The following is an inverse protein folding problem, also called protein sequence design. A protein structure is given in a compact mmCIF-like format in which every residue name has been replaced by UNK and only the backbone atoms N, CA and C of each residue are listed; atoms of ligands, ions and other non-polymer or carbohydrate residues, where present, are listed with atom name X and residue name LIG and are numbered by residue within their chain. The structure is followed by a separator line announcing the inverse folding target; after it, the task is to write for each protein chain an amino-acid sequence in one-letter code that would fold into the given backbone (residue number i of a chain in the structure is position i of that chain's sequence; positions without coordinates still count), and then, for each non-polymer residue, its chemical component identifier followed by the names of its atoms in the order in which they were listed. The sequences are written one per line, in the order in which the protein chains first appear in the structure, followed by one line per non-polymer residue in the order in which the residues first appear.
data_IF_425821383251
#
_entry.id   IF_425821383251
#
_cell.length_a   1.000
_cell.length_b   1.000
_cell.length_c   1.000
_cell.angle_alpha   90.00
_cell.angle_beta   90.00
_cell.angle_gamma   90.00
#
_symmetry.space_group_name_H-M   'P 1'
#
loop_
_entity.id
_entity.type
_entity.pdbx_description
1 polymer ?
#
# COMPACT_ATOMS: atom_id res chain seq x y z
N UNK A 1 22.86 55.80 -22.44
CA UNK A 1 24.00 56.89 -22.15
C UNK A 1 24.86 55.55 -21.50
N UNK A 2 25.90 55.38 -21.30
CA UNK A 2 27.59 55.46 -20.78
C UNK A 2 27.60 55.28 -19.48
N UNK A 3 27.91 53.66 -18.95
CA UNK A 3 29.28 53.32 -18.49
C UNK A 3 29.84 54.36 -17.03
N UNK A 4 30.86 53.54 -16.45
CA UNK A 4 31.73 52.70 -16.60
C UNK A 4 32.10 52.81 -15.18
N UNK A 5 32.28 51.21 -14.76
CA UNK A 5 33.55 50.54 -14.23
C UNK A 5 34.24 51.27 -12.58
N UNK A 6 34.71 50.60 -11.87
CA UNK A 6 36.53 50.51 -11.39
C UNK A 6 36.32 49.08 -10.60
N UNK A 7 37.40 48.41 -10.99
CA UNK A 7 38.58 47.74 -10.10
C UNK A 7 39.21 48.32 -9.27
N UNK A 8 39.40 47.32 -8.27
CA UNK A 8 40.99 48.24 -7.16
C UNK A 8 41.59 46.46 -7.13
N UNK A 9 42.72 46.39 -6.76
CA UNK A 9 43.52 45.26 -6.88
C UNK A 9 44.64 45.83 -6.02
N UNK A 10 45.14 45.20 -4.76
CA UNK A 10 46.61 45.32 -4.21
C UNK A 10 47.06 44.24 -2.91
N UNK A 11 47.51 43.72 -3.69
CA UNK A 11 49.16 43.25 -3.62
C UNK A 11 49.83 42.84 -2.18
N UNK A 12 50.08 42.00 -1.92
CA UNK A 12 51.43 41.84 -1.02
C UNK A 12 52.06 42.45 0.17
N UNK A 13 52.46 42.26 1.19
CA UNK A 13 53.52 41.72 1.23
C UNK A 13 54.08 40.64 2.85
N UNK A 14 55.09 39.75 2.40
CA UNK A 14 55.61 38.70 3.34
C UNK A 14 56.31 39.72 4.24
N UNK A 15 56.34 38.77 5.88
CA UNK A 15 57.49 38.94 6.36
C UNK A 15 58.28 38.08 7.03
N UNK A 16 59.04 37.68 7.21
CA UNK A 16 59.55 36.10 7.93
C UNK A 16 60.44 36.84 9.01
N UNK A 17 59.91 36.00 10.06
CA UNK A 17 61.11 36.39 11.24
C UNK A 17 61.27 34.86 12.26
N UNK A 18 62.59 34.65 12.35
CA UNK A 18 62.65 33.32 13.03
C UNK A 18 62.95 32.88 14.49
N UNK A 19 62.87 32.58 15.41
CA UNK A 19 63.64 31.69 16.30
C UNK A 19 63.07 31.65 17.64
N UNK A 20 63.48 30.21 17.80
CA UNK A 20 64.02 29.76 19.28
C UNK A 20 63.15 29.42 20.64
N UNK A 21 62.77 28.76 21.13
CA UNK A 21 62.52 28.21 22.69
C UNK A 21 62.05 27.05 23.08
N UNK A 22 62.79 26.26 23.06
CA UNK A 22 62.66 24.90 23.19
C UNK A 22 61.92 24.74 24.99
N UNK A 23 61.12 24.19 25.09
CA UNK A 23 60.90 23.00 26.34
C UNK A 23 59.85 22.22 26.19
N UNK A 24 60.25 20.65 26.34
CA UNK A 24 59.73 19.28 26.13
C UNK A 24 58.76 19.16 27.28
N UNK A 25 57.48 18.92 27.18
CA UNK A 25 56.81 18.39 27.75
C UNK A 25 55.98 16.74 27.11
N UNK A 26 55.78 15.85 27.93
CA UNK A 26 55.81 14.51 27.02
C UNK A 26 54.30 14.11 26.77
N UNK A 27 54.06 13.60 25.29
CA UNK A 27 53.71 12.65 24.87
C UNK A 27 51.88 12.30 25.50
N UNK A 28 51.41 12.45 25.00
CA UNK A 28 49.86 11.21 24.68
C UNK A 28 49.91 11.19 22.93
N UNK A 29 50.84 10.32 22.67
CA UNK A 29 50.31 9.79 21.00
C UNK A 29 49.10 10.14 21.24
N UNK A 30 48.83 10.71 19.95
CA UNK A 30 47.42 10.73 19.36
C UNK A 30 46.80 8.89 18.84
N UNK A 31 45.88 9.04 19.34
CA UNK A 31 45.31 7.31 19.06
C UNK A 31 44.97 7.45 17.74
N UNK A 32 45.53 6.70 16.61
CA UNK A 32 45.54 6.50 15.46
C UNK A 32 44.04 6.19 15.03
N UNK A 33 43.65 7.38 14.37
CA UNK A 33 42.15 7.16 13.81
C UNK A 33 42.10 5.83 12.90
N UNK A 34 41.47 5.22 13.07
CA UNK A 34 41.55 3.73 12.80
C UNK A 34 40.56 4.19 10.83
N UNK A 35 40.53 4.98 10.87
CA UNK A 35 40.80 5.34 9.31
C UNK A 35 39.43 4.75 8.71
N UNK A 36 38.17 3.83 9.23
CA UNK A 36 37.24 3.26 8.34
C UNK A 36 36.39 3.90 7.87
N UNK A 37 36.16 3.77 6.54
CA UNK A 37 35.05 4.73 5.47
C UNK A 37 34.11 4.91 6.51
N UNK A 38 33.39 5.89 6.73
CA UNK A 38 31.90 5.96 7.10
C UNK A 38 31.48 4.99 6.11
N UNK A 39 30.99 3.94 7.09
CA UNK A 39 29.89 3.35 5.82
C UNK A 39 28.83 4.07 5.44
N UNK A 40 28.66 3.74 4.06
CA UNK A 40 27.59 4.65 3.50
C UNK A 40 26.50 4.92 4.29
N UNK A 41 25.77 5.88 4.49
CA UNK A 41 24.72 5.66 5.28
C UNK A 41 23.41 4.52 4.94
N UNK A 42 22.51 3.42 5.22
CA UNK A 42 21.95 3.16 4.81
C UNK A 42 20.47 3.80 4.04
N UNK A 43 19.61 3.04 3.20
CA UNK A 43 18.55 3.14 2.78
C UNK A 43 17.67 4.24 4.00
N UNK A 44 17.64 5.56 3.67
CA UNK A 44 16.87 6.19 4.12
C UNK A 44 15.76 6.59 4.20
N UNK A 45 15.35 5.39 3.13
CA UNK A 45 13.49 6.04 2.38
C UNK A 45 13.01 4.45 2.44
N UNK A 46 11.36 4.17 2.57
CA UNK A 46 10.98 3.08 3.11
C UNK A 46 11.41 2.21 1.20
N UNK A 47 11.14 2.89 0.09
CA UNK A 47 11.21 1.96 -1.17
C UNK A 47 12.50 1.55 -1.11
N UNK A 48 14.05 1.79 -0.89
CA UNK A 48 14.85 1.73 -1.20
C UNK A 48 15.79 0.67 -0.11
N UNK A 49 14.69 0.46 1.29
CA UNK A 49 15.32 -0.34 1.91
C UNK A 49 14.46 -1.80 1.89
N UNK A 50 13.27 -1.77 1.50
CA UNK A 50 12.51 -2.91 1.37
C UNK A 50 12.94 -3.62 0.05
N UNK A 51 12.85 -4.74 0.86
CA UNK A 51 13.03 -6.34 -0.73
C UNK A 51 11.95 -6.18 -1.33
N UNK A 52 10.73 -5.82 -1.06
CA UNK A 52 9.27 -6.02 -1.49
C UNK A 52 8.15 -4.76 -1.57
N UNK A 53 7.47 -4.63 -2.20
CA UNK A 53 6.79 -3.65 -2.84
C UNK A 53 6.31 -2.74 -1.55
N UNK A 54 6.38 -1.43 -1.58
CA UNK A 54 5.74 -0.25 -0.47
C UNK A 54 4.63 0.31 -1.33
N UNK A 55 3.78 0.16 -1.10
CA UNK A 55 2.96 1.41 -1.47
C UNK A 55 1.84 2.00 -0.66
N UNK A 56 1.57 2.97 -1.37
CA UNK A 56 0.19 3.96 -1.21
C UNK A 56 -0.92 3.85 -1.64
N UNK A 57 -2.25 3.81 -1.41
CA UNK A 57 -3.21 4.28 -1.94
C UNK A 57 -3.49 5.75 -2.42
N UNK A 58 -3.57 5.81 -3.66
CA UNK A 58 -3.71 7.71 -3.83
C UNK A 58 -5.13 7.97 -5.04
N UNK A 59 -5.03 8.62 -4.83
CA UNK A 59 -6.47 9.48 -5.76
C UNK A 59 -5.68 10.24 -6.56
N UNK A 60 -6.55 10.29 -8.28
CA UNK A 60 -6.33 11.51 -9.02
C UNK A 60 -6.60 12.49 -8.65
N UNK A 61 -7.68 12.86 -8.47
CA UNK A 61 -7.84 14.49 -7.96
C UNK A 61 -6.59 15.30 -6.99
N UNK A 62 -5.65 14.31 -6.55
CA UNK A 62 -4.91 15.07 -5.39
C UNK A 62 -2.80 14.79 -5.54
N UNK A 63 -3.03 14.26 -7.56
CA UNK A 63 -1.62 13.94 -8.26
C UNK A 63 -1.36 15.49 -8.50
N UNK A 64 -2.11 16.52 -8.45
CA UNK A 64 -1.86 17.55 -9.23
C UNK A 64 -1.09 18.71 -7.74
N UNK A 65 -1.55 18.21 -6.62
CA UNK A 65 -0.73 18.58 -5.50
C UNK A 65 0.64 18.63 -5.44
N UNK A 66 1.69 19.19 -6.19
CA UNK A 66 3.07 18.82 -6.12
C UNK A 66 3.67 18.38 -4.62
N UNK A 67 3.34 18.31 -3.47
CA UNK A 67 3.76 18.30 -1.68
C UNK A 67 2.73 16.71 -1.77
N UNK A 68 2.21 16.29 -1.99
CA UNK A 68 1.57 15.02 -2.63
C UNK A 68 1.80 14.20 -3.66
N UNK A 69 1.95 14.50 -4.70
CA UNK A 69 2.89 13.90 -5.92
C UNK A 69 4.25 13.10 -5.65
N UNK A 70 5.43 14.12 -4.66
CA UNK A 70 6.62 14.45 -4.30
C UNK A 70 6.46 13.11 -3.37
N UNK A 71 5.48 13.06 -2.27
CA UNK A 71 6.20 12.17 -1.05
C UNK A 71 5.35 10.93 -1.62
N UNK A 72 4.21 10.73 -2.65
CA UNK A 72 4.17 9.47 -3.33
C UNK A 72 5.07 8.78 -4.29
N UNK A 73 6.09 9.95 -4.47
CA UNK A 73 7.13 9.24 -5.41
C UNK A 73 8.85 9.56 -5.24
N UNK A 74 8.45 10.00 -3.93
CA UNK A 74 9.67 9.75 -2.77
C UNK A 74 9.81 8.65 -2.13
N UNK A 75 8.57 8.00 -1.74
CA UNK A 75 9.02 7.31 -0.66
C UNK A 75 8.14 5.50 -0.70
N UNK A 76 7.62 5.77 -1.35
CA UNK A 76 6.68 4.66 -2.30
C UNK A 76 7.48 4.13 -3.08
N UNK A 77 7.25 2.72 -4.25
CA UNK A 77 7.24 1.95 -5.39
C UNK A 77 5.96 1.48 -6.03
N UNK A 78 4.85 1.54 -5.13
CA UNK A 78 3.72 0.75 -5.54
C UNK A 78 2.38 1.61 -5.31
N UNK A 79 1.58 1.60 -6.17
CA UNK A 79 0.45 2.65 -6.16
C UNK A 79 -0.68 1.67 -6.03
N UNK A 80 -1.84 2.06 -5.39
CA UNK A 80 -3.38 1.59 -5.26
C UNK A 80 -4.28 2.58 -5.64
N UNK A 81 -5.34 2.57 -6.64
CA UNK A 81 -6.02 3.19 -6.66
C UNK A 81 -7.41 3.07 -5.55
N UNK A 82 -7.09 4.72 -4.95
CA UNK A 82 -8.28 4.09 -3.76
C UNK A 82 -9.80 4.20 -4.34
N UNK A 83 -9.86 4.87 -5.27
CA UNK A 83 -11.14 4.92 -6.23
C UNK A 83 -11.43 4.55 -7.71
N UNK A 84 -10.99 4.86 -8.49
CA UNK A 84 -10.41 5.31 -9.67
C UNK A 84 -10.88 3.70 -10.71
N UNK A 85 -10.68 2.91 -9.50
CA UNK A 85 -10.20 1.55 -10.51
C UNK A 85 -11.29 0.49 -10.16
N UNK A 86 -12.09 1.16 -9.36
CA UNK A 86 -13.46 -0.05 -8.52
C UNK A 86 -14.52 0.40 -9.95
N UNK A 87 -15.42 -0.80 -9.76
CA UNK A 87 -16.28 -1.59 -10.97
C UNK A 87 -17.27 -0.21 -11.43
N UNK A 88 -18.08 0.68 -10.30
CA UNK A 88 -18.90 1.44 -10.65
C UNK A 88 -17.95 2.89 -10.97
N UNK A 89 -16.44 3.01 -10.49
CA UNK A 89 -15.83 4.39 -11.17
C UNK A 89 -15.55 4.35 -12.89
N UNK A 90 -15.57 2.97 -13.27
CA UNK A 90 -15.26 2.80 -14.44
C UNK A 90 -16.18 2.15 -15.17
N UNK A 91 -17.03 1.37 -15.24
CA UNK A 91 -18.41 0.88 -15.98
C UNK A 91 -19.69 1.61 -16.00
N UNK A 92 -19.90 2.32 -16.00
CA UNK A 92 -21.40 3.58 -16.55
C UNK A 92 -22.05 3.68 -17.05
N UNK A 93 -22.28 1.99 -18.09
CA UNK A 93 -23.68 1.52 -18.44
C UNK A 93 -23.02 0.01 -19.08
N UNK A 94 -23.73 -0.53 -19.99
CA UNK A 94 -23.51 -1.96 -20.58
C UNK A 94 -22.23 -1.82 -21.70
N UNK A 95 -22.14 -1.09 -22.05
CA UNK A 95 -21.65 -0.32 -23.41
C UNK A 95 -20.46 0.41 -22.99
N UNK A 96 -20.86 1.20 -22.03
CA UNK A 96 -19.78 2.82 -21.64
C UNK A 96 -18.55 2.29 -20.69
N UNK A 97 -17.69 3.21 -20.52
CA UNK A 97 -16.51 3.34 -19.73
C UNK A 97 -15.76 4.62 -19.42
N UNK A 98 -14.87 4.84 -18.49
CA UNK A 98 -14.79 6.17 -17.77
C UNK A 98 -13.62 5.38 -17.60
N UNK A 99 -12.51 5.49 -18.24
CA UNK A 99 -11.42 5.55 -17.75
C UNK A 99 -10.15 7.09 -17.59
N UNK A 100 -10.66 8.20 -17.33
CA UNK A 100 -10.02 9.52 -16.71
C UNK A 100 -9.23 9.59 -15.71
N UNK A 101 -9.91 8.40 -14.52
CA UNK A 101 -9.48 8.44 -13.45
C UNK A 101 -8.01 7.24 -13.25
N UNK A 102 -8.63 6.28 -13.89
CA UNK A 102 -7.42 4.69 -14.06
C UNK A 102 -6.46 5.28 -14.86
N UNK A 103 -6.77 5.91 -15.92
CA UNK A 103 -5.75 6.06 -16.90
C UNK A 103 -4.61 7.52 -15.97
N UNK A 104 -5.18 8.06 -15.00
CA UNK A 104 -4.87 9.47 -14.41
C UNK A 104 -3.41 8.79 -13.68
N UNK A 105 -4.00 7.55 -13.10
CA UNK A 105 -3.31 6.82 -11.81
C UNK A 105 -2.24 6.27 -12.80
N UNK A 106 -2.39 5.47 -13.85
CA UNK A 106 -1.83 4.46 -14.13
C UNK A 106 -0.87 5.38 -14.74
N UNK A 107 -0.96 6.62 -15.66
CA UNK A 107 0.16 7.51 -16.42
C UNK A 107 0.83 8.31 -15.12
N UNK A 108 0.47 8.67 -14.13
CA UNK A 108 1.08 9.27 -13.51
C UNK A 108 2.06 7.57 -12.39
N UNK A 109 1.73 6.37 -12.76
CA UNK A 109 2.79 5.57 -11.96
C UNK A 109 4.30 5.25 -12.86
N UNK A 110 3.67 5.30 -14.12
CA UNK A 110 4.36 5.32 -15.39
C UNK A 110 5.24 6.46 -15.34
N UNK A 111 4.51 7.43 -14.92
CA UNK A 111 6.33 8.66 -15.01
C UNK A 111 7.18 9.01 -14.09
N UNK A 112 6.51 7.90 -13.52
CA UNK A 112 7.03 7.86 -11.98
C UNK A 112 8.00 6.67 -11.57
N UNK A 113 7.82 5.83 -12.81
CA UNK A 113 8.77 4.31 -12.36
C UNK A 113 8.11 3.59 -11.06
N UNK A 114 6.47 3.82 -11.08
CA UNK A 114 5.53 2.63 -9.73
C UNK A 114 4.78 1.83 -10.12
N UNK A 115 5.02 0.89 -10.11
CA UNK A 115 3.90 -0.30 -9.90
C UNK A 115 2.62 0.17 -9.78
N UNK A 116 1.45 -0.68 -10.28
CA UNK A 116 0.09 -0.24 -10.31
C UNK A 116 -0.25 -1.89 -10.00
N UNK A 117 -0.81 -1.44 -8.25
CA UNK A 117 -2.10 -2.86 -7.89
C UNK A 117 -3.64 -1.95 -8.31
N UNK A 118 -3.71 -2.92 -9.49
CA UNK A 118 -5.56 -2.54 -9.60
C UNK A 118 -6.45 -3.27 -8.20
N UNK A 119 -7.39 -1.88 -7.95
CA UNK A 119 -8.44 -2.27 -6.93
C UNK A 119 -9.41 -2.15 -7.12
N UNK A 120 -10.43 -2.70 -7.28
CA UNK A 120 -11.19 -4.06 -7.07
C UNK A 120 -11.74 -4.00 -8.73
N UNK A 121 -11.85 -5.63 -8.94
CA UNK A 121 -12.47 -5.69 -10.04
C UNK A 121 -14.09 -6.27 -9.93
N UNK A 122 -14.40 -7.41 -8.61
CA UNK A 122 -15.58 -7.59 -8.36
C UNK A 122 -15.42 -7.63 -6.67
N UNK A 123 -16.69 -6.50 -6.23
CA UNK A 123 -16.47 -5.72 -5.13
C UNK A 123 -18.04 -5.73 -4.78
N UNK A 124 -18.71 -6.19 -3.56
CA UNK A 124 -20.41 -6.14 -3.80
C UNK A 124 -20.73 -4.66 -3.87
N UNK A 125 -20.26 -4.01 -3.15
CA UNK A 125 -20.20 -2.74 -3.23
C UNK A 125 -19.93 -2.12 -4.40
N UNK A 126 -19.21 -2.37 -5.42
CA UNK A 126 -19.28 -1.65 -6.44
C UNK A 126 -19.44 -1.62 -7.30
N UNK A 127 -20.65 -2.63 -7.94
CA UNK A 127 -21.79 -3.00 -8.32
C UNK A 127 -22.37 -1.47 -9.02
N UNK A 128 -22.30 -0.89 -10.38
CA UNK A 128 -23.37 0.22 -10.62
C UNK A 128 -24.61 -0.04 -10.36
N UNK A 129 -25.31 0.99 -10.11
CA UNK A 129 -26.56 0.69 -10.05
C UNK A 129 -27.39 0.50 -10.95
N UNK A 130 -26.98 0.69 -12.34
CA UNK A 130 -27.63 0.31 -13.79
C UNK A 130 -27.55 -1.33 -14.07
N UNK A 131 -26.85 -2.02 -13.38
CA UNK A 131 -26.15 -3.51 -13.47
C UNK A 131 -27.23 -4.00 -12.27
N UNK A 132 -27.07 -3.69 -11.06
CA UNK A 132 -27.99 -4.26 -9.73
C UNK A 132 -29.45 -3.97 -10.38
N UNK A 133 -29.86 -3.20 -11.02
CA UNK A 133 -31.50 -2.88 -11.22
C UNK A 133 -32.05 -3.82 -12.62
N UNK A 134 -30.69 -4.58 -13.39
CA UNK A 134 -31.20 -4.97 -14.50
C UNK A 134 -32.22 -6.06 -14.81
N UNK A 135 -32.10 -6.64 -13.41
CA UNK A 135 -32.55 -8.23 -13.42
C UNK A 135 -32.18 -9.31 -13.47
N UNK A 136 -30.81 -9.24 -13.94
CA UNK A 136 -29.78 -10.49 -14.75
C UNK A 136 -29.67 -11.19 -14.26
N UNK A 137 -30.58 -12.93 -15.06
CA UNK A 137 -30.09 -14.19 -14.90
C UNK A 137 -28.91 -14.92 -14.51
N UNK A 138 -28.13 -15.70 -13.98
CA UNK A 138 -27.09 -15.90 -13.95
C UNK A 138 -25.93 -16.10 -15.24
N UNK A 139 -26.54 -16.27 -16.03
CA UNK A 139 -26.13 -16.23 -17.38
C UNK A 139 -25.48 -14.96 -18.03
N UNK A 140 -26.72 -13.86 -18.35
CA UNK A 140 -26.68 -12.73 -18.81
C UNK A 140 -25.92 -11.84 -17.39
N UNK A 141 -25.69 -12.48 -16.08
CA UNK A 141 -24.63 -11.58 -15.60
C UNK A 141 -23.44 -11.85 -15.14
N UNK A 142 -22.98 -13.25 -15.62
CA UNK A 142 -21.82 -13.74 -15.86
C UNK A 142 -21.54 -12.98 -17.14
N UNK A 143 -21.76 -12.75 -18.22
CA UNK A 143 -21.42 -12.12 -19.46
C UNK A 143 -21.00 -10.73 -19.49
N UNK A 144 -21.80 -10.38 -18.58
CA UNK A 144 -21.43 -8.61 -18.53
C UNK A 144 -19.93 -8.79 -17.46
N UNK A 145 -19.91 -9.02 -16.17
CA UNK A 145 -18.57 -9.46 -15.59
C UNK A 145 -17.46 -9.63 -16.18
N UNK A 146 -17.78 -10.86 -17.12
CA UNK A 146 -16.99 -11.66 -18.02
C UNK A 146 -16.09 -10.38 -18.76
N UNK A 147 -17.17 -9.73 -19.39
CA UNK A 147 -16.64 -8.44 -20.80
C UNK A 147 -16.02 -7.42 -20.18
N UNK A 148 -16.76 -7.18 -18.83
CA UNK A 148 -15.83 -5.86 -18.07
C UNK A 148 -14.60 -6.32 -17.74
N UNK A 149 -14.58 -7.45 -16.66
CA UNK A 149 -13.19 -8.05 -16.63
C UNK A 149 -12.15 -7.81 -17.72
N UNK A 150 -11.96 -8.53 -18.64
CA UNK A 150 -11.52 -8.70 -19.71
C UNK A 150 -11.19 -7.43 -20.65
N UNK A 151 -12.40 -6.22 -20.55
CA UNK A 151 -12.24 -5.34 -21.13
C UNK A 151 -11.36 -4.44 -20.21
N UNK A 152 -11.47 -4.54 -18.80
CA UNK A 152 -10.58 -3.57 -17.79
C UNK A 152 -9.51 -4.01 -17.76
N UNK A 153 -9.10 -5.27 -17.53
CA UNK A 153 -7.36 -5.90 -17.20
C UNK A 153 -6.79 -5.68 -18.94
N UNK A 154 -7.79 -6.00 -20.02
CA UNK A 154 -7.01 -5.95 -21.04
C UNK A 154 -6.77 -4.58 -21.77
N UNK A 155 -7.39 -3.58 -20.92
CA UNK A 155 -6.51 -2.00 -21.29
C UNK A 155 -5.79 -2.04 -20.43
N UNK A 156 -5.34 -2.12 -19.22
CA UNK A 156 -3.81 -1.87 -18.71
C UNK A 156 -3.20 -3.31 -18.80
N UNK A 157 -2.97 -4.11 -19.56
CA UNK A 157 -2.10 -4.95 -20.02
C UNK A 157 -0.88 -4.56 -19.88
N UNK A 158 0.02 -5.31 -19.01
CA UNK A 158 1.10 -5.13 -18.70
C UNK A 158 1.71 -3.74 -18.19
N UNK A 159 0.81 -2.81 -17.85
CA UNK A 159 1.25 -1.76 -16.99
C UNK A 159 0.31 -1.57 -15.60
N UNK A 160 -0.74 -2.39 -15.27
CA UNK A 160 -1.25 -2.66 -13.85
C UNK A 160 -0.29 -4.07 -13.59
N UNK A 161 0.06 -4.30 -13.14
CA UNK A 161 1.14 -5.64 -12.61
C UNK A 161 0.28 -6.47 -11.63
N UNK A 162 -0.71 -6.10 -11.10
CA UNK A 162 -1.03 -6.79 -9.37
C UNK A 162 -2.84 -5.97 -9.83
N UNK A 163 -3.72 -7.07 -9.50
CA UNK A 163 -5.51 -6.91 -9.46
C UNK A 163 -6.08 -7.45 -8.23
N UNK A 164 -6.78 -7.45 -7.49
CA UNK A 164 -7.67 -7.37 -6.62
C UNK A 164 -8.39 -8.00 -7.70
N UNK A 165 -8.73 -9.25 -7.62
CA UNK A 165 -10.04 -9.89 -8.59
C UNK A 165 -11.56 -9.72 -7.88
N UNK A 166 -11.59 -10.13 -6.51
CA UNK A 166 -12.40 -10.49 -5.82
C UNK A 166 -12.39 -9.61 -4.31
N UNK A 167 -13.25 -9.35 -4.30
CA UNK A 167 -13.30 -8.09 -2.60
C UNK A 167 -14.21 -8.72 -1.84
N UNK A 168 -13.86 -8.87 -0.46
CA UNK A 168 -14.96 -9.17 0.71
C UNK A 168 -15.88 -9.88 0.56
N UNK A 169 -15.42 -11.69 0.29
CA UNK A 169 -16.47 -12.40 -0.30
C UNK A 169 -17.17 -12.83 1.48
N UNK A 170 -16.45 -12.77 1.80
CA UNK A 170 -16.93 -13.61 3.25
C UNK A 170 -16.98 -12.87 5.09
N UNK A 171 -18.23 -13.09 5.61
CA UNK A 171 -18.28 -12.18 6.77
C UNK A 171 -17.18 -12.83 7.54
N UNK A 172 -16.89 -12.08 9.51
CA UNK A 172 -15.62 -12.84 10.08
C UNK A 172 -16.47 -14.11 10.63
N UNK A 173 -17.03 -14.44 10.57
CA UNK A 173 -17.45 -16.07 10.96
C UNK A 173 -17.25 -16.91 10.20
N UNK A 174 -16.87 -16.94 8.75
CA UNK A 174 -16.12 -17.23 7.65
C UNK A 174 -17.98 -18.23 7.07
N UNK A 175 -18.52 -17.25 7.16
CA UNK A 175 -20.04 -18.00 6.07
C UNK A 175 -20.01 -16.80 4.80
N UNK A 176 -20.41 -16.64 3.69
CA UNK A 176 -20.36 -15.91 2.39
C UNK A 176 -21.35 -15.06 3.10
N UNK A 177 -20.67 -13.65 2.46
CA UNK A 177 -21.31 -12.23 2.45
C UNK A 177 -22.89 -12.76 1.32
N UNK A 178 -23.88 -12.13 2.12
CA UNK A 178 -25.62 -12.55 1.38
C UNK A 178 -26.03 -10.99 1.68
N UNK A 179 -26.02 -10.96 2.27
CA UNK A 179 -26.18 -9.04 2.51
C UNK A 179 -25.69 -8.16 1.23
N UNK A 180 -26.90 -7.38 0.60
CA UNK A 180 -26.69 -6.40 -0.43
C UNK A 180 -25.50 -7.22 -1.35
N UNK A 181 -25.15 -8.48 -1.61
CA UNK A 181 -24.22 -9.08 -1.98
C UNK A 181 -25.00 -9.88 -4.03
N UNK A 182 -25.10 -8.90 -4.80
CA UNK A 182 -25.43 -9.45 -6.19
C UNK A 182 -25.38 -10.60 -6.64
N UNK A 183 -23.85 -11.08 -6.40
CA UNK A 183 -23.55 -12.48 -6.96
C UNK A 183 -23.21 -13.62 -6.24
N UNK A 184 -24.36 -13.50 -4.48
CA UNK A 184 -25.16 -14.54 -3.44
C UNK A 184 -26.41 -14.50 -4.18
N UNK A 185 -26.66 -13.41 -4.25
CA UNK A 185 -28.42 -13.58 -4.70
C UNK A 185 -28.46 -14.13 -6.22
N UNK A 186 -27.36 -14.16 -7.02
CA UNK A 186 -27.63 -14.97 -8.54
C UNK A 186 -27.04 -16.07 -8.58
N UNK A 187 -26.00 -16.82 -7.70
CA UNK A 187 -25.70 -17.91 -7.94
C UNK A 187 -25.72 -19.08 -7.21
N UNK A 188 -25.85 -19.91 -7.49
CA UNK A 188 -25.95 -21.04 -6.90
C UNK A 188 -24.59 -21.53 -5.91
N UNK A 189 -23.39 -21.34 -6.66
CA UNK A 189 -22.14 -21.46 -6.35
C UNK A 189 -21.33 -19.96 -6.51
N UNK A 190 -22.17 -19.62 -5.57
CA UNK A 190 -21.27 -17.69 -5.81
C UNK A 190 -19.54 -18.26 -5.96
N UNK A 191 -18.81 -19.05 -4.61
CA UNK A 191 -17.31 -19.47 -4.92
C UNK A 191 -16.78 -19.77 -6.22
N UNK A 192 -17.60 -20.40 -6.90
CA UNK A 192 -17.35 -21.15 -8.94
C UNK A 192 -17.39 -20.31 -9.28
N UNK A 193 -18.31 -18.57 -9.14
CA UNK A 193 -18.42 -17.54 -10.13
C UNK A 193 -17.13 -16.87 -10.03
N UNK A 194 -16.85 -16.61 -8.40
CA UNK A 194 -15.49 -15.93 -7.87
C UNK A 194 -14.04 -16.39 -8.88
N UNK A 195 -14.06 -17.73 -9.00
CA UNK A 195 -13.28 -18.36 -9.76
C UNK A 195 -12.91 -18.31 -11.23
N UNK A 196 -14.64 -17.79 -11.74
CA UNK A 196 -14.44 -18.01 -13.39
C UNK A 196 -13.62 -16.24 -13.36
N UNK A 197 -13.97 -15.24 -12.59
CA UNK A 197 -13.83 -13.91 -12.80
C UNK A 197 -12.34 -14.00 -12.47
N UNK A 198 -11.51 -14.80 -12.09
CA UNK A 198 -9.80 -14.98 -12.00
C UNK A 198 -9.29 -15.42 -13.21
N UNK A 199 -10.19 -16.57 -13.89
CA UNK A 199 -10.09 -17.05 -15.23
C UNK A 199 -10.32 -16.01 -16.09
N UNK A 200 -11.18 -15.11 -16.05
CA UNK A 200 -11.12 -13.98 -17.35
C UNK A 200 -10.21 -12.69 -17.40
N UNK A 201 -9.94 -12.72 -15.56
CA UNK A 201 -8.66 -12.02 -15.60
C UNK A 201 -7.58 -12.41 -15.82
N UNK A 202 -7.03 -14.03 -15.72
CA UNK A 202 -5.58 -13.90 -16.46
C UNK A 202 -5.84 -14.36 -18.09
N UNK A 203 -7.05 -14.56 -18.34
CA UNK A 203 -7.22 -14.68 -20.35
C UNK A 203 -6.74 -13.35 -20.67
N UNK A 204 -7.30 -12.15 -19.75
CA UNK A 204 -7.04 -10.67 -20.59
C UNK A 204 -5.35 -10.12 -20.09
N UNK A 205 -4.80 -10.51 -19.28
CA UNK A 205 -3.23 -10.42 -18.96
C UNK A 205 -2.92 -11.44 -17.91
N UNK A 206 -2.10 -12.71 -18.78
CA UNK A 206 -0.96 -14.09 -18.25
C UNK A 206 -0.07 -13.08 -17.13
N UNK A 207 0.15 -12.43 -17.22
CA UNK A 207 1.06 -11.63 -16.15
C UNK A 207 1.15 -11.18 -15.07
N UNK A 208 -0.35 -10.69 -15.12
CA UNK A 208 -0.77 -9.84 -14.04
C UNK A 208 -0.80 -10.67 -12.81
N UNK A 209 -0.57 -10.62 -11.44
CA UNK A 209 -0.51 -11.32 -10.56
C UNK A 209 -2.54 -10.88 -9.98
N UNK A 210 -2.41 -11.80 -9.46
CA UNK A 210 -4.70 -12.13 -9.07
C UNK A 210 -4.44 -12.55 -7.59
N UNK A 211 -5.03 -11.79 -7.28
CA UNK A 211 -5.27 -11.69 -5.18
C UNK A 211 -6.94 -11.77 -5.12
N UNK A 212 -7.00 -12.30 -3.98
CA UNK A 212 -8.43 -12.08 -3.34
C UNK A 212 -7.97 -11.07 -2.22
N UNK A 213 -8.62 -10.28 -1.74
CA UNK A 213 -8.67 -9.08 -0.69
C UNK A 213 -10.15 -9.28 -0.01
N UNK A 214 -9.65 -9.03 1.51
CA UNK A 214 -10.47 -8.89 2.55
C UNK A 214 -10.12 -8.29 4.28
N UNK A 215 -10.80 -7.36 4.42
CA UNK A 215 -10.77 -7.57 5.97
C UNK A 215 -10.88 -7.95 6.71
N UNK A 216 -10.13 -8.18 8.00
CA UNK A 216 -9.63 -8.83 9.41
C UNK A 216 -9.19 -9.96 8.62
N UNK A 217 -8.82 -10.50 8.04
CA UNK A 217 -8.21 -11.53 7.50
C UNK A 217 -7.04 -12.48 8.36
N UNK A 218 -6.50 -11.16 8.95
CA UNK A 218 -5.45 -11.96 10.02
C UNK A 218 -5.94 -12.31 11.41
N UNK A 219 -7.07 -11.11 11.78
CA UNK A 219 -7.78 -11.55 13.33
C UNK A 219 -9.21 -12.89 13.62
N UNK A 220 -9.65 -12.66 12.23
CA UNK A 220 -10.90 -13.68 12.12
C UNK A 220 -10.76 -14.68 11.85
N UNK A 221 -10.21 -15.84 12.46
CA UNK A 221 -9.95 -17.37 12.45
C UNK A 221 -11.10 -17.76 12.01
N UNK A 222 -12.56 -17.47 11.68
CA UNK A 222 -13.24 -17.99 10.96
C UNK A 222 -13.49 -17.69 9.37
N UNK A 223 -13.12 -16.59 9.12
CA UNK A 223 -13.02 -15.63 7.83
C UNK A 223 -11.82 -16.42 7.29
N UNK A 224 -11.17 -16.96 7.67
CA UNK A 224 -9.15 -16.78 7.06
C UNK A 224 -9.17 -18.30 6.98
N UNK A 225 -10.30 -19.36 7.85
CA UNK A 225 -10.13 -20.71 7.37
C UNK A 225 -11.07 -20.82 6.12
N UNK A 226 -12.19 -19.91 6.10
CA UNK A 226 -13.00 -19.82 5.01
C UNK A 226 -12.24 -19.52 3.60
N UNK A 227 -11.31 -18.71 3.21
CA UNK A 227 -10.31 -18.06 2.37
C UNK A 227 -9.27 -19.20 2.42
N UNK A 228 -8.76 -20.00 3.37
CA UNK A 228 -8.04 -21.33 2.92
C UNK A 228 -8.74 -22.32 2.13
N UNK A 229 -10.26 -22.38 2.37
CA UNK A 229 -10.85 -23.54 2.04
C UNK A 229 -11.28 -23.43 0.01
N UNK A 230 -12.02 -22.01 0.13
CA UNK A 230 -11.47 -21.13 -1.12
C UNK A 230 -10.50 -21.25 -1.83
N UNK A 231 -9.01 -20.73 -1.26
CA UNK A 231 -7.77 -21.55 -2.02
C UNK A 231 -7.65 -22.47 -2.10
N UNK A 232 -7.77 -23.49 -1.51
CA UNK A 232 -7.69 -25.05 -1.98
C UNK A 232 -8.21 -25.14 -2.72
N UNK A 233 -9.91 -25.17 -2.98
CA UNK A 233 -10.41 -25.49 -3.92
C UNK A 233 -10.02 -24.89 -5.31
N UNK A 234 -9.81 -23.80 -5.05
CA UNK A 234 -9.29 -22.87 -6.97
C UNK A 234 -7.74 -23.59 -7.28
N UNK A 235 -7.55 -24.15 -6.32
CA UNK A 235 -5.50 -24.65 -6.38
C UNK A 235 -6.14 -26.03 -7.08
N UNK A 236 -7.04 -26.58 -6.90
CA UNK A 236 -7.26 -27.68 -7.09
C UNK A 236 -8.29 -28.06 -8.38
N UNK A 237 -9.25 -26.79 -8.68
CA UNK A 237 -9.26 -26.90 -10.03
C UNK A 237 -8.62 -26.22 -11.23
N UNK A 238 -7.53 -25.39 -10.55
CA UNK A 238 -6.49 -24.82 -11.73
C UNK A 238 -6.91 -23.07 -11.79
N UNK A 239 -7.52 -22.68 -10.82
CA UNK A 239 -8.32 -21.38 -10.93
C UNK A 239 -6.61 -20.61 -10.56
N UNK A 240 -6.19 -19.06 -11.65
CA UNK A 240 -5.07 -18.56 -11.29
C UNK A 240 -5.01 -17.45 -10.01
N UNK A 241 -4.70 -17.75 -9.35
CA UNK A 241 -5.05 -16.86 -8.08
C UNK A 241 -3.48 -17.46 -7.43
N UNK A 242 -2.78 -15.97 -7.15
CA UNK A 242 -1.25 -16.12 -7.03
C UNK A 242 -1.15 -15.43 -5.22
N UNK A 243 -2.34 -14.48 -4.21
CA UNK A 243 -2.18 -13.63 -3.45
C UNK A 243 -3.19 -14.02 -2.68
N UNK A 244 -3.09 -13.70 -1.93
CA UNK A 244 -4.34 -13.06 -0.83
C UNK A 244 -4.17 -11.49 0.02
N UNK A 245 -4.52 -10.95 -0.02
CA UNK A 245 -4.56 -9.08 1.01
C UNK A 245 -5.68 -9.42 2.26
N UNK A 246 -5.07 -8.64 3.17
CA UNK A 246 -5.64 -8.42 4.16
C UNK A 246 -5.79 -6.57 4.23
N UNK A 247 -6.45 -6.10 4.07
CA UNK A 247 -7.04 -4.93 4.50
C UNK A 247 -6.15 -3.86 5.68
N UNK A 248 -5.95 -4.60 6.52
CA UNK A 248 -5.20 -4.26 7.81
C UNK A 248 -5.31 -3.00 8.51
N UNK A 249 -6.92 -2.69 8.40
CA UNK A 249 -7.34 -1.73 9.24
C UNK A 249 -8.01 -1.56 10.16
N UNK A 250 -6.62 -1.40 11.27
CA UNK A 250 -6.35 -2.46 12.76
C UNK A 250 -6.25 -0.63 13.67
N UNK A 251 -6.42 -1.19 15.05
CA UNK A 251 -6.49 -0.22 15.99
C UNK A 251 -5.02 -0.63 16.67
N UNK A 252 -4.23 0.68 17.29
CA UNK A 252 -3.30 0.65 17.88
C UNK A 252 -3.43 -0.55 19.24
N UNK A 253 -4.20 -1.06 19.53
CA UNK A 253 -4.27 -1.92 20.53
C UNK A 253 -4.80 -3.34 19.82
N UNK A 254 -4.65 -3.73 18.71
CA UNK A 254 -4.86 -4.95 18.47
C UNK A 254 -3.70 -5.61 19.25
N UNK A 255 -4.24 -7.30 19.05
CA UNK A 255 -3.11 -8.27 19.50
C UNK A 255 -1.51 -8.69 18.49
N UNK A 256 -0.69 -8.03 19.13
CA UNK A 256 0.34 -8.50 18.49
C UNK A 256 0.62 -9.91 18.01
N UNK A 257 0.00 -10.73 18.73
CA UNK A 257 0.29 -12.18 18.59
C UNK A 257 -0.76 -12.67 17.98
N UNK A 258 -2.27 -12.62 17.38
CA UNK A 258 -2.73 -12.75 16.89
C UNK A 258 -2.42 -11.93 15.32
N UNK A 259 -1.85 -10.45 15.13
CA UNK A 259 -1.32 -10.69 13.94
C UNK A 259 -0.34 -11.46 13.37
N UNK A 260 1.13 -11.54 13.76
CA UNK A 260 1.77 -12.76 13.37
C UNK A 260 1.69 -14.10 13.33
N UNK A 261 0.55 -14.49 13.88
CA UNK A 261 -0.03 -15.68 13.89
C UNK A 261 -0.82 -15.91 12.30
N UNK A 262 -1.58 -14.90 12.34
CA UNK A 262 -2.55 -14.87 11.37
C UNK A 262 -1.61 -14.33 10.12
N UNK A 263 -0.72 -13.64 9.67
CA UNK A 263 0.22 -13.45 8.63
C UNK A 263 1.16 -14.93 8.28
N UNK A 264 1.42 -16.06 9.33
CA UNK A 264 1.52 -16.69 8.84
C UNK A 264 0.88 -17.92 8.30
N UNK A 265 -0.52 -17.95 9.16
CA UNK A 265 -1.45 -18.80 8.52
C UNK A 265 -1.96 -18.10 7.03
N UNK A 266 -1.97 -16.98 6.70
CA UNK A 266 -1.37 -16.69 5.67
C UNK A 266 -0.78 -17.57 4.51
N UNK A 267 -0.24 -17.46 4.95
CA UNK A 267 1.70 -17.85 4.23
C UNK A 267 1.37 -19.30 4.17
N UNK A 268 1.09 -20.11 5.01
CA UNK A 268 1.25 -21.17 4.85
C UNK A 268 0.48 -21.87 3.51
N UNK A 269 -0.65 -21.05 2.71
CA UNK A 269 -1.81 -21.33 2.03
C UNK A 269 -0.66 -21.31 0.64
N UNK A 270 1.00 -21.05 1.13
CA UNK A 270 1.50 -21.42 -0.46
C UNK A 270 1.64 -19.76 -1.22
N UNK A 271 0.34 -18.93 -1.06
CA UNK A 271 -0.11 -17.91 -1.86
C UNK A 271 1.53 -16.93 -1.48
N UNK A 272 1.40 -15.42 -2.15
CA UNK A 272 1.83 -14.39 -1.78
C UNK A 272 0.49 -13.61 -0.87
N UNK A 273 1.22 -12.85 -0.07
CA UNK A 273 0.66 -12.05 1.07
C UNK A 273 0.85 -10.78 1.28
N UNK A 274 -0.69 -9.98 0.83
CA UNK A 274 -0.39 -8.36 0.65
C UNK A 274 -0.94 -8.08 2.11
N UNK A 275 -0.18 -6.97 2.95
CA UNK A 275 -1.12 -5.87 3.65
C UNK A 275 -1.33 -5.19 2.74
N UNK A 276 -2.85 -4.78 2.28
CA UNK A 276 -3.11 -4.22 0.90
C UNK A 276 -3.64 -2.75 1.41
N UNK A 277 -3.80 -2.49 2.92
CA UNK A 277 -4.77 -1.11 3.33
C UNK A 277 -4.85 -0.53 4.46
N UNK A 278 -3.16 -1.14 5.04
CA UNK A 278 -2.96 -0.57 6.19
C UNK A 278 -2.94 0.63 6.85
N UNK A 279 -3.89 0.70 7.97
CA UNK A 279 -4.17 2.28 8.70
C UNK A 279 -4.45 1.89 10.18
N UNK A 280 -3.79 2.55 11.24
CA UNK A 280 -3.76 2.25 12.35
C UNK A 280 -4.78 3.28 13.20
N UNK A 281 -6.03 3.08 13.16
CA UNK A 281 -6.68 3.64 13.88
C UNK A 281 -6.59 3.99 15.69
N UNK A 282 -6.80 5.12 15.62
CA UNK A 282 -5.78 5.73 16.55
C UNK A 282 -7.10 6.42 17.51
N UNK A 283 -7.94 7.02 17.12
CA UNK A 283 -9.43 7.44 17.98
C UNK A 283 -10.31 6.49 17.64
N UNK A 284 -10.17 5.49 18.60
CA UNK A 284 -10.99 4.72 18.66
C UNK A 284 -12.68 4.73 19.35
N UNK A 285 -12.36 5.94 19.69
CA UNK A 285 -13.80 6.31 21.12
C UNK A 285 -14.31 7.55 19.72
N UNK A 286 -14.06 8.05 18.66
CA UNK A 286 -14.39 8.65 17.86
C UNK A 286 -14.80 10.10 18.42
N UNK A 287 -13.73 10.79 19.19
CA UNK A 287 -13.96 11.73 20.03
C UNK A 287 -13.82 13.10 19.00
N UNK A 288 -14.64 14.12 18.79
CA UNK A 288 -14.44 15.01 18.39
C UNK A 288 -13.27 16.21 18.89
N UNK A 289 -12.85 16.05 20.22
CA UNK A 289 -11.93 16.42 21.51
C UNK A 289 -10.86 15.42 21.41
N UNK A 290 -10.73 14.91 20.42
CA UNK A 290 -9.68 14.15 20.28
C UNK A 290 -8.28 14.42 20.20
N UNK A 291 -7.42 14.15 20.81
CA UNK A 291 -5.61 15.11 21.06
C UNK A 291 -4.84 13.72 20.80
N UNK A 292 -4.19 13.60 19.54
CA UNK A 292 -3.34 12.54 19.27
C UNK A 292 -1.62 13.42 20.10
N UNK A 293 -1.60 12.27 21.06
CA UNK A 293 -0.30 12.56 21.93
C UNK A 293 0.97 12.09 21.63
N UNK A 294 2.03 12.91 21.94
CA UNK A 294 3.45 12.18 21.89
C UNK A 294 3.21 10.77 21.95
N UNK A 295 3.00 9.88 23.19
CA UNK A 295 3.01 8.93 23.80
C UNK A 295 1.82 8.17 23.41
N UNK A 296 1.15 8.82 22.14
CA UNK A 296 0.33 7.86 21.42
C UNK A 296 0.95 7.54 19.75
N UNK A 297 1.79 9.05 19.48
CA UNK A 297 2.62 8.84 18.44
C UNK A 297 3.78 7.47 18.43
N UNK A 298 4.30 7.58 19.53
CA UNK A 298 5.14 6.65 19.87
C UNK A 298 4.46 5.09 19.96
N UNK A 299 3.45 4.60 20.29
CA UNK A 299 3.21 3.91 20.67
C UNK A 299 2.65 3.36 19.28
N UNK A 300 2.22 4.26 18.21
CA UNK A 300 1.73 3.71 16.77
C UNK A 300 3.02 3.81 15.93
N UNK A 301 3.82 4.21 16.17
CA UNK A 301 5.44 3.85 15.90
C UNK A 301 6.11 2.49 16.03
N UNK A 302 6.05 2.05 17.45
CA UNK A 302 5.77 0.23 17.82
C UNK A 302 5.40 -0.72 17.52
N UNK A 303 3.77 -0.15 17.29
CA UNK A 303 2.90 -0.81 16.43
C UNK A 303 3.19 -1.10 14.90
N UNK A 304 3.59 0.02 14.04
CA UNK A 304 4.12 0.20 12.74
C UNK A 304 5.57 -1.00 12.63
N UNK A 305 6.56 -0.79 13.63
CA UNK A 305 7.52 -1.36 13.93
C UNK A 305 7.30 -3.26 13.64
N UNK A 306 6.14 -3.45 14.60
CA UNK A 306 6.03 -4.51 14.90
C UNK A 306 5.55 -5.80 14.00
N UNK A 307 4.33 -4.79 13.27
CA UNK A 307 3.64 -5.41 11.96
C UNK A 307 4.37 -5.57 10.96
N UNK A 308 5.42 -4.66 10.34
CA UNK A 308 6.63 -4.57 9.70
C UNK A 308 7.71 -5.94 10.05
N UNK A 309 8.15 -5.73 10.74
CA UNK A 309 8.72 -7.04 11.08
C UNK A 309 8.15 -8.58 11.39
N UNK A 310 6.68 -8.42 11.45
CA UNK A 310 6.10 -9.76 11.43
C UNK A 310 5.98 -10.00 10.06
N UNK A 311 6.03 -8.96 9.15
CA UNK A 311 5.61 -9.31 7.73
C UNK A 311 7.33 -9.44 7.47
N UNK A 312 8.26 -9.10 7.25
CA UNK A 312 9.68 -9.82 7.00
C UNK A 312 9.84 -11.18 7.89
N UNK A 313 8.99 -11.62 9.00
CA UNK A 313 9.47 -12.98 9.14
C UNK A 313 8.75 -13.91 8.57
N UNK A 314 8.42 -13.64 7.54
CA UNK A 314 7.75 -14.29 6.59
C UNK A 314 8.69 -14.49 5.38
N UNK A 315 8.74 -15.97 4.63
CA UNK A 315 9.46 -17.21 3.74
C UNK A 315 9.27 -15.37 2.48
N UNK A 316 10.54 -15.01 2.13
CA UNK A 316 10.90 -14.46 0.90
C UNK A 316 9.77 -14.31 -0.32
N UNK A 317 9.52 -16.04 -0.60
CA UNK A 317 8.74 -16.23 -1.20
C UNK A 317 7.27 -16.00 -1.66
N UNK A 318 7.13 -15.53 0.18
CA UNK A 318 5.55 -15.44 0.28
C UNK A 318 5.12 -13.44 0.40
N UNK A 319 6.28 -13.25 0.59
CA UNK A 319 6.39 -11.49 0.72
C UNK A 319 5.59 -10.49 -1.20
N UNK A 320 4.43 -9.84 -0.98
CA UNK A 320 4.19 -9.19 -1.76
C UNK A 320 4.60 -7.78 -1.70
N UNK A 321 4.08 -7.18 -1.05
CA UNK A 321 3.66 -5.80 -0.59
C UNK A 321 3.33 -5.43 0.63
N UNK A 322 3.77 -4.44 1.45
CA UNK A 322 2.85 -3.54 1.91
C UNK A 322 2.41 -2.29 1.78
N UNK A 323 0.81 -1.79 1.49
CA UNK A 323 0.75 -0.90 1.52
C UNK A 323 -0.81 0.06 2.42
N UNK A 324 -0.09 1.43 2.86
CA UNK A 324 -0.90 2.19 3.12
C UNK A 324 -2.39 3.02 2.50
N UNK A 325 -3.37 2.77 3.27
CA UNK A 325 -4.65 3.33 2.97
C UNK A 325 -4.64 4.76 2.90
N UNK A 326 -3.87 5.53 2.13
CA UNK A 326 -3.36 6.62 1.97
C UNK A 326 -2.03 7.19 1.85
N UNK A 327 -1.69 8.33 1.41
CA UNK A 327 -0.17 8.62 1.71
C UNK A 327 -0.18 9.52 3.11
N UNK A 328 -1.20 10.61 3.54
CA UNK A 328 -1.29 11.58 4.86
C UNK A 328 -2.11 11.55 5.72
N UNK A 329 -2.10 12.15 6.75
CA UNK A 329 -3.51 11.89 7.85
C UNK A 329 -4.44 13.17 7.18
N UNK A 330 -3.81 13.59 5.98
CA UNK A 330 -4.35 15.03 5.60
C UNK A 330 -5.90 14.80 5.16
N UNK A 331 -5.73 13.16 3.61
CA UNK A 331 -6.51 13.08 3.07
C UNK A 331 -6.92 11.60 3.24
N UNK A 332 -7.09 11.15 4.49
CA UNK A 332 -7.46 9.62 4.75
C UNK A 332 -8.96 9.92 5.02
N UNK A 333 -9.45 8.25 4.59
CA UNK A 333 -11.00 8.01 4.69
C UNK A 333 -11.89 7.95 5.87
N UNK A 334 -10.82 7.89 6.76
CA UNK A 334 -10.96 7.86 8.23
C UNK A 334 -12.00 8.95 8.42
N UNK A 335 -11.34 9.88 8.22
CA UNK A 335 -11.96 11.47 8.72
C UNK A 335 -13.32 11.42 7.77
N UNK A 336 -13.73 12.20 8.69
CA UNK A 336 -15.07 12.09 7.47
C UNK A 336 -16.14 11.34 7.65
N UNK A 337 -15.67 10.21 7.44
CA UNK A 337 -16.37 8.94 6.88
C UNK A 337 -17.04 7.89 8.23
N UNK A 338 -16.03 8.22 8.81
CA UNK A 338 -16.27 7.34 10.32
C UNK A 338 -16.03 7.59 11.99
N UNK A 339 -14.91 8.71 11.42
CA UNK A 339 -14.37 9.67 12.72
C UNK A 339 -13.86 11.10 12.43
N UNK A 340 -14.84 12.10 13.29
CA UNK A 340 -14.00 13.29 13.12
C UNK A 340 -12.82 13.33 13.25
N UNK A 341 -11.80 12.79 13.71
CA UNK A 341 -10.51 13.36 14.06
C UNK A 341 -9.78 11.90 13.96
N UNK A 342 -8.67 11.86 12.87
CA UNK A 342 -7.67 10.41 12.72
C UNK A 342 -6.36 10.72 12.42
N UNK A 343 -5.13 9.94 12.62
CA UNK A 343 -4.12 9.84 12.57
C UNK A 343 -3.30 8.60 12.25
N UNK A 344 -4.03 8.10 10.96
CA UNK A 344 -3.69 6.66 10.72
C UNK A 344 -2.07 6.40 9.94
N UNK A 345 -1.80 7.74 9.51
CA UNK A 345 -0.76 6.74 8.56
C UNK A 345 0.49 7.56 8.29
N UNK A 346 1.58 7.31 7.75
CA UNK A 346 2.80 7.29 8.10
C UNK A 346 3.26 8.80 7.87
N UNK A 347 2.81 9.86 7.36
CA UNK A 347 2.54 11.10 7.09
C UNK A 347 1.40 12.01 7.82
N UNK A 348 2.18 13.42 8.39
CA UNK A 348 1.50 13.60 9.21
C UNK A 348 0.16 14.84 8.04
N UNK A 349 -0.70 15.83 8.63
CA UNK A 349 -1.40 16.55 7.73
C UNK A 349 -0.40 17.93 6.60
N UNK A 350 0.65 17.94 6.96
CA UNK A 350 1.82 18.62 6.35
C UNK A 350 2.52 18.16 5.49
N UNK A 351 2.23 16.32 5.60
CA UNK A 351 3.63 15.49 5.35
C UNK A 351 4.25 15.61 5.69
N UNK A 352 5.11 15.90 6.47
CA UNK A 352 6.09 15.56 7.55
C UNK A 352 5.80 14.51 8.11
N UNK A 353 6.76 13.82 7.96
CA UNK A 353 7.44 11.98 8.26
C UNK A 353 7.05 12.13 9.99
N UNK A 354 6.25 11.42 10.53
CA UNK A 354 5.67 11.09 12.08
C UNK A 354 6.62 10.03 12.28
N UNK A 355 6.91 9.74 13.64
CA UNK A 355 7.41 8.95 14.48
C UNK A 355 6.97 7.12 13.80
N UNK A 356 5.47 7.30 13.41
CA UNK A 356 5.28 6.21 12.59
C UNK A 356 6.15 5.68 11.36
N UNK A 357 6.76 6.80 10.43
CA UNK A 357 7.55 6.70 9.50
C UNK A 357 8.83 5.62 9.70
N UNK A 358 9.49 6.23 11.11
CA UNK A 358 10.01 5.37 11.73
C UNK A 358 10.60 4.31 11.56
N UNK A 359 9.04 4.41 12.48
CA UNK A 359 9.02 2.71 13.44
C UNK A 359 8.83 1.76 11.87
N UNK A 360 8.02 2.31 11.09
CA UNK A 360 8.06 1.27 9.82
C UNK A 360 9.08 0.97 9.70
N UNK A 361 10.13 2.21 9.21
CA UNK A 361 11.79 2.16 9.11
C UNK A 361 12.31 0.72 9.45
N UNK A 362 12.10 0.80 11.11
CA UNK A 362 12.75 0.47 11.52
C UNK A 362 12.58 -1.14 12.13
N UNK A 363 11.92 -1.41 11.39
CA UNK A 363 10.66 -2.50 10.75
C UNK A 363 11.36 -3.72 9.96
N UNK A 364 11.82 -2.76 8.95
CA UNK A 364 12.15 -3.54 7.62
C UNK A 364 13.88 -4.21 7.98
N UNK A 365 14.05 -4.88 7.22
CA UNK A 365 15.59 -5.76 7.52
C UNK A 365 16.54 -4.75 6.72
N UNK A 366 17.81 -4.61 7.29
CA UNK A 366 18.88 -4.17 5.92
C UNK A 366 18.98 -4.83 5.04
N UNK A 367 19.19 -4.93 3.43
CA UNK A 367 19.63 -5.20 2.64
C UNK A 367 20.62 -5.48 2.61
#
# INVERSE_FOLDING_TARGET
MKTPFKYFLWCSTLLAATLLGSCADKGSDPVPDDGKPDEPAGPTVLKEKAAFGIGAAIKTALLNDAVYASTVTGHFSQVTAEWEMKMESIWSSATTYRWDGADGIVGFAEANDLDVHGHTLVWYKSFPAWFKNAGYDSVAFEDHVKTYIQTTVGRYKGRVKSWDVANEIFNDNGTLRSADCPVYATFRDPIGFYGRCFRYAHEADPEARLFYNDYSVVLASGKRNAIKRMVSRFQAEGVPIHGIGDQFHYRLTTDKNAIRNGLNDMASTGLLVHISEMDLIVNVQQSESYVFSEAEAQKQAEMYQYIVESYEALPDSRKFAITTWGVSDKDTWLTGSWHAKEYPLLFDRNFQQKPAYQGFLDGLKDN
#
